data_IF_209734651201
#
_entry.id   IF_209734651201
#
_cell.length_a   1.000
_cell.length_b   1.000
_cell.length_c   1.000
_cell.angle_alpha   90.00
_cell.angle_beta   90.00
_cell.angle_gamma   90.00
#
_symmetry.space_group_name_H-M   'P 1'
#
loop_
_entity.id
_entity.type
_entity.pdbx_description
1 polymer ?
#
# COMPACT_ATOMS: atom_id res chain seq x y z
N UNK A 1 23.32 17.79 -15.62
CA UNK A 1 22.83 16.76 -14.28
C UNK A 1 21.57 16.01 -14.49
N UNK A 2 21.84 15.11 -13.39
CA UNK A 2 20.91 14.12 -13.76
C UNK A 2 19.56 14.91 -13.30
N UNK A 3 18.49 14.13 -13.85
CA UNK A 3 17.31 15.24 -13.05
C UNK A 3 17.20 14.57 -12.33
N UNK A 4 16.18 15.25 -10.99
CA UNK A 4 15.99 14.97 -9.80
C UNK A 4 14.11 15.08 -10.23
N UNK A 5 13.81 14.38 -9.20
CA UNK A 5 11.96 14.69 -8.67
C UNK A 5 11.92 15.45 -7.30
N UNK A 6 11.27 16.48 -6.91
CA UNK A 6 11.00 17.43 -6.09
C UNK A 6 9.61 16.85 -5.55
N UNK A 7 9.39 16.03 -4.09
CA UNK A 7 8.35 16.20 -4.05
C UNK A 7 8.15 17.36 -2.83
N UNK A 8 7.09 17.95 -2.78
CA UNK A 8 6.28 18.95 -1.87
C UNK A 8 5.68 18.16 -1.28
N UNK A 9 5.75 17.86 0.15
CA UNK A 9 4.32 17.80 1.05
C UNK A 9 4.29 19.12 1.82
N UNK A 10 2.71 19.04 2.52
CA UNK A 10 2.40 19.89 2.93
C UNK A 10 1.47 19.68 4.36
N UNK A 11 1.86 19.95 5.48
CA UNK A 11 1.09 19.76 6.62
C UNK A 11 -0.94 20.26 6.49
N UNK A 12 -1.71 19.30 6.68
CA UNK A 12 -3.39 18.94 6.76
C UNK A 12 -3.63 20.37 7.28
N UNK A 13 -3.00 20.61 8.50
CA UNK A 13 -3.67 21.48 9.52
C UNK A 13 -2.99 22.64 9.22
N UNK A 14 -2.07 22.79 8.75
CA UNK A 14 -1.48 24.16 8.54
C UNK A 14 -0.53 24.35 6.94
N UNK A 15 -1.39 24.95 5.57
CA UNK A 15 -0.89 25.00 4.70
C UNK A 15 0.41 25.86 4.82
N UNK A 16 0.54 26.89 4.94
CA UNK A 16 1.97 27.14 5.31
C UNK A 16 2.97 26.18 5.64
N UNK A 17 3.22 25.69 6.69
CA UNK A 17 4.29 24.32 6.98
C UNK A 17 4.38 23.35 5.60
N UNK A 18 5.61 23.37 5.08
CA UNK A 18 5.86 22.19 3.94
C UNK A 18 6.79 21.71 4.04
N UNK A 19 7.17 20.44 3.67
CA UNK A 19 8.55 20.20 3.98
C UNK A 19 8.81 19.22 2.09
N UNK A 20 9.97 19.58 1.94
CA UNK A 20 9.99 18.51 0.36
C UNK A 20 11.21 17.42 0.49
N UNK A 21 11.20 16.53 -0.21
CA UNK A 21 11.94 15.59 0.01
C UNK A 21 12.68 15.48 -1.61
N UNK A 22 13.52 14.75 -2.28
CA UNK A 22 14.22 15.10 -3.59
C UNK A 22 14.72 13.48 -3.87
N UNK A 23 14.11 12.85 -4.78
CA UNK A 23 14.74 11.53 -5.42
C UNK A 23 15.72 11.77 -6.41
N UNK A 24 16.58 10.70 -6.23
CA UNK A 24 17.73 10.81 -7.65
C UNK A 24 17.26 9.57 -8.10
N UNK A 25 16.64 9.77 -9.70
CA UNK A 25 16.72 8.82 -9.98
C UNK A 25 17.84 7.52 -10.40
N UNK A 26 17.63 6.34 -10.67
CA UNK A 26 18.96 5.56 -11.13
C UNK A 26 19.12 5.88 -12.57
N UNK A 27 20.25 5.11 -13.26
CA UNK A 27 20.73 5.68 -13.97
C UNK A 27 20.67 4.00 -14.92
N UNK A 28 19.22 3.59 -15.15
CA UNK A 28 19.44 2.04 -16.18
C UNK A 28 17.59 2.93 -16.99
N UNK A 29 17.21 2.04 -18.02
CA UNK A 29 16.68 1.93 -18.88
C UNK A 29 15.14 2.41 -17.81
N UNK A 30 14.44 1.69 -17.20
CA UNK A 30 13.38 1.65 -16.47
C UNK A 30 12.82 3.22 -16.09
N UNK A 31 14.18 3.96 -14.79
CA UNK A 31 14.03 4.93 -14.48
C UNK A 31 14.19 5.96 -15.05
N UNK A 32 15.38 5.43 -16.06
CA UNK A 32 14.20 6.68 -17.32
C UNK A 32 13.26 7.04 -18.25
N UNK A 33 12.36 6.09 -18.40
CA UNK A 33 11.17 5.90 -18.36
C UNK A 33 10.58 6.29 -17.75
N UNK A 34 10.21 5.59 -16.62
CA UNK A 34 9.41 6.12 -15.92
C UNK A 34 9.90 7.62 -15.81
N UNK A 35 10.99 8.63 -15.09
CA UNK A 35 10.81 9.87 -15.26
C UNK A 35 10.09 10.41 -16.44
N UNK A 36 10.33 10.10 -17.88
CA UNK A 36 9.24 10.79 -19.00
C UNK A 36 7.99 10.68 -18.56
N UNK A 37 7.57 9.20 -18.47
CA UNK A 37 6.22 9.18 -17.95
C UNK A 37 5.63 9.92 -16.72
N UNK A 38 6.70 10.20 -15.87
CA UNK A 38 5.94 11.12 -15.13
C UNK A 38 5.85 12.78 -15.29
N UNK A 39 6.74 13.22 -16.19
CA UNK A 39 6.93 14.17 -17.01
C UNK A 39 5.64 14.73 -17.76
N UNK A 40 5.09 13.18 -18.34
CA UNK A 40 3.74 13.43 -19.06
C UNK A 40 2.41 13.23 -18.33
N UNK A 41 2.16 12.62 -17.27
CA UNK A 41 1.18 13.01 -15.67
C UNK A 41 0.67 14.39 -15.79
N UNK A 42 2.64 14.87 -15.44
CA UNK A 42 2.48 16.23 -14.60
C UNK A 42 2.06 17.38 -15.54
N UNK A 43 2.61 17.08 -16.87
CA UNK A 43 2.24 18.20 -17.86
C UNK A 43 0.68 18.30 -18.57
N UNK A 44 0.03 16.67 -18.31
CA UNK A 44 -1.54 17.00 -18.46
C UNK A 44 -1.93 17.27 -17.36
N UNK A 45 -1.58 17.21 -16.22
CA UNK A 45 -2.32 17.87 -15.17
C UNK A 45 -3.23 16.74 -14.33
N UNK A 46 -3.21 15.45 -14.54
CA UNK A 46 -3.66 14.37 -13.90
C UNK A 46 -4.27 14.59 -12.63
N UNK A 47 -5.11 14.21 -12.03
CA UNK A 47 -4.69 14.79 -10.52
C UNK A 47 -4.67 13.63 -9.59
N UNK A 48 -3.83 13.72 -8.79
CA UNK A 48 -3.22 12.55 -7.63
C UNK A 48 -4.46 11.88 -6.81
N UNK A 49 -4.49 10.78 -6.63
CA UNK A 49 -5.44 9.85 -5.53
C UNK A 49 -4.78 9.89 -4.43
N UNK A 50 -5.32 11.13 -3.28
CA UNK A 50 -5.02 11.71 -2.29
C UNK A 50 -5.46 10.91 -0.97
N UNK A 51 -6.19 9.92 -1.32
CA UNK A 51 -7.45 9.22 -0.56
C UNK A 51 -6.41 7.61 0.12
N UNK A 52 -5.39 7.31 -0.53
CA UNK A 52 -4.72 6.57 -0.36
C UNK A 52 -3.50 6.11 -0.58
N UNK A 53 -2.96 7.19 0.09
CA UNK A 53 -1.42 8.41 -0.47
C UNK A 53 -0.21 7.91 0.50
N UNK A 54 -0.53 7.58 1.62
CA UNK A 54 0.22 7.59 3.01
C UNK A 54 -0.51 6.50 3.89
N UNK A 55 0.16 5.66 4.23
CA UNK A 55 -0.28 4.14 5.07
C UNK A 55 0.65 3.87 6.56
N UNK A 56 0.34 3.71 7.54
CA UNK A 56 0.85 3.19 8.53
C UNK A 56 1.99 3.90 9.39
N UNK A 57 1.35 5.75 9.48
CA UNK A 57 2.01 6.30 10.19
C UNK A 57 1.27 7.27 11.54
N UNK A 58 1.82 6.65 12.01
CA UNK A 58 0.81 6.56 13.94
C UNK A 58 1.30 7.63 14.78
N UNK A 59 2.19 8.67 14.36
CA UNK A 59 2.06 9.84 14.60
C UNK A 59 2.15 10.65 13.59
N UNK A 60 1.15 10.56 12.89
CA UNK A 60 0.09 11.66 12.22
C UNK A 60 -1.22 12.27 12.55
N UNK A 61 -1.75 13.67 11.86
CA UNK A 61 -3.09 14.15 12.34
C UNK A 61 -4.27 13.21 12.02
N UNK A 62 -4.10 11.77 11.18
CA UNK A 62 -4.69 10.51 10.79
C UNK A 62 -4.89 9.68 11.92
N UNK A 63 -5.88 9.88 12.92
CA UNK A 63 -5.71 8.93 13.82
C UNK A 63 -7.35 7.86 13.95
N UNK A 64 -7.02 6.70 14.03
CA UNK A 64 -7.93 5.30 14.57
C UNK A 64 -9.59 6.27 14.63
N UNK A 65 -10.01 7.12 15.25
CA UNK A 65 -11.00 8.10 15.54
C UNK A 65 -11.43 8.99 14.15
N UNK A 66 -10.49 9.44 13.70
CA UNK A 66 -10.60 10.54 12.38
C UNK A 66 -10.94 9.61 11.46
N UNK A 67 -10.46 8.50 11.18
CA UNK A 67 -10.42 7.15 10.23
C UNK A 67 -11.91 6.47 10.41
N UNK A 68 -12.40 6.25 11.53
CA UNK A 68 -13.92 5.87 11.65
C UNK A 68 -14.69 6.86 11.44
N UNK A 69 -14.56 8.31 12.10
CA UNK A 69 -15.33 9.42 10.72
C UNK A 69 -15.80 9.26 9.80
N UNK A 70 -14.42 9.53 9.07
CA UNK A 70 -14.59 9.13 7.65
C UNK A 70 -15.17 8.07 7.05
N UNK A 71 -15.07 7.17 7.64
CA UNK A 71 -15.64 5.78 7.33
C UNK A 71 -17.33 5.66 7.27
N UNK A 72 -17.60 6.50 8.40
CA UNK A 72 -18.91 6.36 8.99
C UNK A 72 -19.68 7.31 8.05
N UNK A 73 -19.11 8.53 7.91
CA UNK A 73 -19.54 9.49 6.26
C UNK A 73 -19.80 8.83 5.03
N UNK A 74 -18.70 7.78 4.78
CA UNK A 74 -18.77 7.20 3.81
C UNK A 74 -20.18 5.91 3.47
N UNK A 75 -20.52 5.39 4.83
CA UNK A 75 -21.44 4.24 4.67
C UNK A 75 -22.98 5.74 4.73
N UNK A 76 -22.90 6.67 5.57
CA UNK A 76 -24.29 7.31 5.25
C UNK A 76 -24.27 7.68 4.26
N UNK A 77 -23.91 8.14 3.31
CA UNK A 77 -23.70 8.53 1.46
C UNK A 77 -24.05 7.22 1.17
N UNK A 78 -23.87 6.04 1.09
CA UNK A 78 -24.14 4.70 0.82
C UNK A 78 -25.51 4.40 0.88
N UNK A 79 -25.80 4.42 2.51
CA UNK A 79 -27.07 3.46 2.96
C UNK A 79 -27.82 5.22 3.01
N UNK A 80 -27.62 5.82 2.47
CA UNK A 80 -28.69 7.56 1.43
C UNK A 80 -29.33 6.93 0.18
N UNK A 81 -28.68 6.44 -0.08
CA UNK A 81 -28.86 6.01 -2.14
C UNK A 81 -29.77 4.87 -2.48
N UNK A 82 -30.81 5.36 -3.05
CA UNK A 82 -31.79 4.47 -2.79
C UNK A 82 -32.03 3.65 -4.13
N UNK A 83 -31.03 2.18 -3.82
CA UNK A 83 -31.03 1.42 -4.61
C UNK A 83 -32.02 0.77 -5.76
N UNK A 84 -33.29 0.54 -5.16
CA UNK A 84 -34.38 -0.06 -5.60
C UNK A 84 -35.07 0.55 -6.80
N UNK A 85 -34.79 2.16 -6.87
CA UNK A 85 -34.83 2.80 -8.07
C UNK A 85 -34.15 2.07 -9.55
N UNK A 86 -33.26 1.41 -9.21
CA UNK A 86 -32.28 0.65 -10.56
C UNK A 86 -32.96 -0.35 -10.33
N UNK A 87 -34.09 -1.07 -9.59
CA UNK A 87 -34.35 -2.33 -9.51
C UNK A 87 -33.72 -3.10 -9.00
N UNK A 88 -32.73 -3.22 -7.64
CA UNK A 88 -32.00 -4.05 -6.52
C UNK A 88 -32.62 -3.84 -5.35
N UNK A 89 -32.19 -4.62 -5.09
CA UNK A 89 -32.60 -4.78 -3.37
C UNK A 89 -31.93 -3.59 -2.85
N UNK A 90 -32.58 -2.94 -1.74
CA UNK A 90 -31.70 -1.98 -0.87
C UNK A 90 -30.92 -2.53 0.03
N UNK A 91 -29.77 -1.76 -0.24
CA UNK A 91 -28.62 -2.04 0.70
C UNK A 91 -28.08 -1.45 1.85
N UNK A 92 -27.93 -1.63 2.77
CA UNK A 92 -27.97 -1.35 4.26
C UNK A 92 -26.66 -1.74 5.02
N UNK A 93 -25.49 -0.81 5.25
CA UNK A 93 -24.51 -1.38 6.35
C UNK A 93 -24.85 -0.96 7.99
N UNK A 94 -25.54 -2.03 8.52
CA UNK A 94 -25.82 -1.19 10.33
C UNK A 94 -24.55 -1.03 10.91
N UNK A 95 -23.51 -1.43 10.23
CA UNK A 95 -22.68 -1.45 11.20
C UNK A 95 -21.70 0.16 11.77
N UNK A 96 -21.79 0.27 12.93
CA UNK A 96 -21.20 1.55 13.14
C UNK A 96 -19.25 1.62 13.74
N UNK A 97 -18.84 2.41 13.04
CA UNK A 97 -17.44 1.86 12.98
C UNK A 97 -16.89 3.05 13.96
N UNK A 98 -15.95 2.66 15.41
CA UNK A 98 -15.20 3.37 16.57
C UNK A 98 -14.54 2.94 16.67
N UNK A 99 -13.16 3.42 17.39
CA UNK A 99 -12.10 2.89 18.06
C UNK A 99 -11.79 1.47 18.47
N UNK A 100 -12.79 1.20 18.86
CA UNK A 100 -13.39 -0.08 20.55
C UNK A 100 -13.72 -0.93 19.35
N UNK A 101 -14.65 -0.62 18.52
CA UNK A 101 -14.90 -1.29 17.54
C UNK A 101 -14.00 -2.13 16.35
N UNK A 102 -12.62 -1.49 16.08
CA UNK A 102 -12.03 -1.67 14.80
C UNK A 102 -11.00 -2.67 15.86
N UNK A 103 -10.70 -2.48 16.90
CA UNK A 103 -9.41 -2.84 17.69
C UNK A 103 -9.79 -2.80 18.92
N UNK A 104 -8.74 -3.49 19.77
CA UNK A 104 -8.96 -3.98 20.89
C UNK A 104 -8.36 -2.52 21.67
N UNK A 105 -8.64 -2.05 22.47
CA UNK A 105 -8.06 -0.92 23.70
C UNK A 105 -6.52 -1.33 24.62
N UNK A 106 -5.76 -0.69 24.18
CA UNK A 106 -4.21 -0.49 25.46
C UNK A 106 -4.10 -0.93 27.08
N UNK A 107 -5.63 -1.37 27.31
CA UNK A 107 -5.85 -1.24 28.66
C UNK A 107 -5.57 -2.78 28.39
N UNK A 108 -5.46 -4.23 27.49
CA UNK A 108 -5.37 -4.95 27.07
C UNK A 108 -3.90 -5.13 27.33
N UNK A 109 -3.19 -6.02 27.44
CA UNK A 109 -1.45 -6.27 27.10
C UNK A 109 -1.38 -6.40 25.63
N UNK A 110 -0.36 -5.83 25.70
CA UNK A 110 0.18 -5.86 24.32
C UNK A 110 1.65 -6.39 24.27
N UNK A 111 1.53 -7.26 23.37
CA UNK A 111 2.37 -8.39 22.56
C UNK A 111 4.14 -7.78 22.58
N UNK A 112 4.99 -8.17 23.80
CA UNK A 112 6.38 -7.72 23.18
C UNK A 112 6.97 -8.91 23.25
N UNK A 113 6.55 -9.62 21.93
CA UNK A 113 7.50 -10.86 21.51
C UNK A 113 8.44 -9.97 20.34
N UNK A 114 9.36 -10.20 20.19
CA UNK A 114 9.71 -9.95 19.06
C UNK A 114 9.97 -11.48 18.32
N UNK A 115 10.68 -11.43 17.03
CA UNK A 115 10.04 -12.67 16.21
C UNK A 115 10.99 -13.81 17.08
N UNK A 116 12.43 -13.35 17.58
CA UNK A 116 13.23 -14.29 18.24
C UNK A 116 12.64 -14.93 19.78
N UNK A 117 11.62 -14.36 20.04
CA UNK A 117 10.49 -14.92 21.63
C UNK A 117 10.51 -16.13 21.17
N UNK A 118 10.95 -16.97 21.97
CA UNK A 118 10.70 -18.77 21.88
C UNK A 118 9.43 -19.02 21.74
N UNK A 119 8.01 -19.70 21.33
CA UNK A 119 7.17 -19.70 21.35
C UNK A 119 6.44 -20.39 22.28
N UNK A 120 5.64 -19.46 23.64
CA UNK A 120 4.86 -19.74 24.39
C UNK A 120 3.81 -19.83 23.98
N UNK A 121 2.64 -21.08 23.46
CA UNK A 121 1.95 -21.05 22.85
C UNK A 121 0.24 -21.00 23.59
N UNK A 122 0.56 -20.05 24.84
CA UNK A 122 -0.96 -20.19 25.68
C UNK A 122 -1.96 -19.23 25.75
N UNK A 123 -1.55 -17.85 25.07
CA UNK A 123 -2.34 -16.84 24.48
C UNK A 123 -1.30 -15.63 23.88
N UNK A 124 -2.19 -15.21 22.67
CA UNK A 124 -2.00 -14.00 22.21
C UNK A 124 -2.07 -12.57 22.57
N UNK A 125 -1.68 -11.35 23.22
CA UNK A 125 -1.44 -10.38 23.75
C UNK A 125 -2.60 -9.35 22.80
N UNK A 126 -4.02 -9.28 23.49
CA UNK A 126 -5.03 -8.64 22.49
C UNK A 126 -4.59 -7.09 22.61
N UNK A 127 -4.19 -6.25 23.74
CA UNK A 127 -3.65 -4.51 23.35
C UNK A 127 -3.29 -4.35 21.92
N UNK A 128 -4.07 -3.45 21.54
CA UNK A 128 -4.35 -2.45 20.47
C UNK A 128 -4.21 -3.31 18.94
N UNK A 129 -4.84 -4.64 19.54
CA UNK A 129 -4.59 -5.98 18.04
C UNK A 129 -6.10 -5.07 17.25
N UNK A 130 -5.88 -5.24 15.81
CA UNK A 130 -7.20 -5.27 14.88
C UNK A 130 -8.11 -6.19 14.85
N UNK A 131 -9.00 -6.09 15.45
CA UNK A 131 -10.23 -7.17 15.04
C UNK A 131 -11.07 -7.57 13.27
N UNK A 132 -9.97 -8.61 13.43
CA UNK A 132 -10.22 -9.14 11.80
C UNK A 132 -11.77 -9.62 11.47
N UNK A 133 -13.03 -9.55 12.44
CA UNK A 133 -13.72 -10.11 12.27
C UNK A 133 -14.35 -8.84 11.52
N UNK A 134 -14.17 -7.92 12.44
CA UNK A 134 -15.13 -6.98 11.83
C UNK A 134 -14.58 -6.03 10.42
N UNK A 135 -12.92 -5.38 10.08
CA UNK A 135 -12.55 -5.62 9.17
C UNK A 135 -13.23 -6.58 7.70
N UNK A 136 -12.87 -7.32 8.33
CA UNK A 136 -13.08 -8.70 7.16
C UNK A 136 -15.07 -8.42 6.54
N UNK A 137 -15.78 -8.24 7.34
CA UNK A 137 -16.80 -7.87 7.24
C UNK A 137 -16.99 -6.11 6.14
N UNK A 138 -16.40 -5.31 6.80
CA UNK A 138 -16.08 -4.26 5.86
C UNK A 138 -15.45 -4.39 4.37
N UNK A 139 -14.20 -5.17 4.46
CA UNK A 139 -13.88 -5.87 3.18
C UNK A 139 -15.08 -6.44 2.16
N UNK A 140 -15.97 -7.08 2.29
CA UNK A 140 -17.19 -8.04 1.98
C UNK A 140 -18.32 -6.20 1.18
N UNK A 141 -18.76 -5.73 2.30
CA UNK A 141 -19.82 -4.63 2.10
C UNK A 141 -18.90 -3.89 0.75
N UNK A 142 -17.00 -3.73 0.52
CA UNK A 142 -17.06 -3.06 -0.44
C UNK A 142 -16.93 -3.88 -1.80
N UNK A 143 -16.59 -5.23 -1.87
CA UNK A 143 -16.65 -6.57 -2.35
C UNK A 143 -18.04 -6.47 -3.09
N UNK A 144 -19.08 -6.37 -2.32
CA UNK A 144 -20.63 -6.83 -2.86
C UNK A 144 -20.75 -5.46 -3.77
N UNK A 145 -20.36 -3.90 -3.17
CA UNK A 145 -20.79 -2.90 -3.55
C UNK A 145 -20.01 -2.16 -4.98
N UNK A 146 -19.00 -2.93 -4.93
CA UNK A 146 -17.81 -2.37 -6.29
C UNK A 146 -17.64 -3.89 -7.28
N UNK A 147 -17.83 -4.64 -6.82
CA UNK A 147 -17.32 -6.17 -7.64
C UNK A 147 -15.92 -5.56 -8.11
N UNK A 148 -16.01 -6.52 -9.15
CA UNK A 148 -14.56 -6.94 -9.55
C UNK A 148 -14.28 -5.38 -11.03
N UNK A 149 -12.90 -5.47 -11.17
CA UNK A 149 -12.82 -4.44 -12.28
C UNK A 149 -13.60 -5.21 -13.73
N UNK A 150 -13.63 -6.52 -13.94
CA UNK A 150 -14.08 -7.02 -15.28
C UNK A 150 -15.58 -7.44 -15.01
N UNK A 151 -16.28 -7.55 -13.88
CA UNK A 151 -17.68 -7.82 -13.87
C UNK A 151 -17.64 -6.80 -12.52
N UNK A 152 -18.06 -5.55 -12.44
CA UNK A 152 -18.64 -4.04 -12.14
C UNK A 152 -19.84 -4.77 -10.91
N UNK A 153 -20.15 -4.65 -9.66
CA UNK A 153 -21.40 -4.89 -9.40
C UNK A 153 -22.66 -3.88 -9.68
N UNK A 154 -23.80 -4.54 -9.89
CA UNK A 154 -25.24 -3.59 -10.34
C UNK A 154 -25.32 -2.63 -9.33
N UNK A 155 -25.10 -2.47 -8.23
CA UNK A 155 -24.81 -1.31 -7.40
C UNK A 155 -23.68 -0.76 -7.37
N UNK A 156 -22.81 -0.91 -8.04
CA UNK A 156 -21.49 -0.19 -8.44
C UNK A 156 -21.74 1.03 -9.79
N UNK A 157 -22.30 -0.04 -10.80
CA UNK A 157 -23.40 0.43 -11.72
C UNK A 157 -23.82 1.62 -11.63
N UNK A 158 -25.00 1.46 -10.83
CA UNK A 158 -25.80 2.00 -10.57
C UNK A 158 -25.85 3.59 -9.44
N UNK A 159 -24.41 3.28 -9.36
CA UNK A 159 -23.74 4.85 -8.06
C UNK A 159 -23.34 5.59 -8.69
N UNK A 160 -24.25 7.02 -8.53
CA UNK A 160 -23.61 7.87 -9.20
C UNK A 160 -22.35 8.43 -7.94
N UNK A 161 -21.44 9.34 -8.60
CA UNK A 161 -19.86 9.76 -8.46
C UNK A 161 -19.69 9.58 -7.49
N UNK A 162 -20.46 10.70 -6.17
CA UNK A 162 -20.58 10.74 -4.92
C UNK A 162 -20.20 9.16 -4.52
N UNK A 163 -21.69 8.14 -4.60
CA UNK A 163 -21.14 7.03 -4.04
C UNK A 163 -20.69 5.93 -4.35
N UNK A 164 -20.05 6.61 -5.49
CA UNK A 164 -18.97 5.22 -6.04
C UNK A 164 -18.08 5.77 -5.32
N UNK A 165 -17.59 6.95 -5.03
CA UNK A 165 -16.51 7.60 -4.16
C UNK A 165 -16.40 7.04 -2.60
N UNK A 166 -17.82 6.73 -2.19
CA UNK A 166 -17.96 6.53 -0.55
C UNK A 166 -17.89 4.61 -0.75
N UNK A 167 -18.30 4.43 -2.02
CA UNK A 167 -17.89 2.82 -1.62
C UNK A 167 -16.59 2.67 -1.75
N UNK A 168 -15.25 3.21 -2.52
CA UNK A 168 -13.97 2.96 -2.81
C UNK A 168 -13.60 3.42 -1.27
N UNK A 169 -13.91 4.28 -0.95
CA UNK A 169 -13.52 4.83 0.54
C UNK A 169 -13.59 4.06 1.54
N UNK A 170 -14.91 2.70 1.77
CA UNK A 170 -14.68 1.49 2.00
C UNK A 170 -13.37 0.73 2.05
N UNK A 171 -12.65 0.29 1.05
CA UNK A 171 -11.67 -0.36 0.94
C UNK A 171 -10.27 0.45 1.32
N UNK A 172 -10.25 1.69 1.05
CA UNK A 172 -9.12 2.74 1.22
C UNK A 172 -9.00 2.68 2.74
N UNK A 173 -10.05 3.04 3.14
CA UNK A 173 -9.83 3.23 4.80
C UNK A 173 -9.75 2.01 5.76
N UNK A 174 -10.24 0.88 4.89
CA UNK A 174 -9.77 -0.21 6.09
C UNK A 174 -8.55 -0.67 5.89
N UNK A 175 -7.95 -0.27 4.71
CA UNK A 175 -6.42 -0.90 4.16
C UNK A 175 -5.57 0.33 5.00
N UNK A 176 -5.79 1.40 5.35
CA UNK A 176 -5.47 2.52 6.53
C UNK A 176 -5.62 2.71 7.54
N UNK A 177 -6.66 1.82 7.99
CA UNK A 177 -6.95 1.48 9.54
C UNK A 177 -5.57 0.07 9.74
N UNK A 178 -5.95 -1.03 8.79
CA UNK A 178 -5.41 -2.25 9.24
C UNK A 178 -3.47 -1.39 9.37
N UNK A 179 -2.57 -0.88 8.45
CA UNK A 179 -2.23 -0.06 8.28
C UNK A 179 -1.35 0.25 9.64
N UNK A 180 -2.31 1.45 10.02
CA UNK A 180 -2.09 2.03 10.86
C UNK A 180 -2.16 1.67 11.95
N UNK A 181 -3.02 0.52 12.97
CA UNK A 181 -3.17 -0.15 14.17
C UNK A 181 -1.76 -1.41 14.39
N UNK A 182 -1.17 -2.06 12.80
CA UNK A 182 -0.02 -2.63 13.07
C UNK A 182 1.10 -2.00 13.49
N UNK A 183 1.18 -0.38 12.57
CA UNK A 183 2.39 0.26 12.89
C UNK A 183 2.07 1.21 14.71
N UNK A 184 0.97 1.61 15.07
CA UNK A 184 0.27 1.83 16.31
C UNK A 184 1.23 0.44 17.50
N UNK A 185 0.91 -0.91 16.94
CA UNK A 185 1.47 -2.07 18.13
C UNK A 185 2.40 -1.97 18.25
N UNK A 186 3.39 -1.78 16.69
CA UNK A 186 4.38 -1.69 16.86
C UNK A 186 5.58 -0.67 17.49
N UNK A 187 4.75 0.44 17.62
CA UNK A 187 5.21 1.38 17.97
C UNK A 187 5.24 1.31 19.49
N UNK A 188 4.91 0.52 20.44
CA UNK A 188 4.70 -0.06 21.40
C UNK A 188 5.75 -1.04 22.10
N UNK A 189 6.37 -1.96 21.10
CA UNK A 189 7.14 -3.08 21.41
C UNK A 189 8.01 -2.99 20.57
N UNK A 190 8.25 -2.41 19.31
CA UNK A 190 9.13 -2.80 18.19
C UNK A 190 9.04 -1.53 17.77
N UNK A 191 9.65 -0.30 18.27
CA UNK A 191 9.59 0.94 17.55
C UNK A 191 10.29 0.95 16.11
N UNK A 192 11.31 0.28 15.75
CA UNK A 192 11.96 -0.03 14.55
C UNK A 192 11.13 -0.79 13.38
N UNK A 193 10.33 -1.12 13.24
CA UNK A 193 9.36 -2.24 12.91
C UNK A 193 8.07 -1.65 12.47
N UNK A 194 7.71 0.00 12.60
CA UNK A 194 7.13 0.47 11.81
C UNK A 194 6.76 0.52 10.29
N UNK A 195 5.93 0.48 10.02
CA UNK A 195 5.94 0.03 8.30
C UNK A 195 5.43 1.42 7.61
N UNK A 196 5.39 2.64 8.06
CA UNK A 196 4.73 3.78 7.11
C UNK A 196 4.97 3.10 5.75
N UNK A 197 4.40 3.95 4.58
CA UNK A 197 4.84 3.83 3.34
C UNK A 197 3.80 4.91 2.61
N UNK A 198 4.26 5.31 1.26
CA UNK A 198 3.63 5.97 0.48
C UNK A 198 3.66 5.43 -1.02
N UNK A 199 2.06 5.48 -1.59
CA UNK A 199 1.71 5.17 -2.86
C UNK A 199 1.17 6.37 -3.60
N UNK A 200 1.91 6.26 -4.17
CA UNK A 200 1.61 8.20 -5.35
C UNK A 200 1.11 7.34 -6.87
N UNK A 201 -0.04 7.93 -6.89
CA UNK A 201 -1.18 7.21 -8.27
C UNK A 201 -1.64 8.26 -8.53
N UNK A 202 -1.74 8.14 -10.21
CA UNK A 202 -2.89 9.51 -10.62
C UNK A 202 -4.09 8.73 -11.09
N UNK A 203 -5.18 9.02 -11.08
CA UNK A 203 -6.02 9.38 -11.95
C UNK A 203 -5.97 9.43 -13.37
N UNK A 204 -6.55 8.01 -14.17
CA UNK A 204 -6.32 7.65 -15.60
C UNK A 204 -4.95 8.43 -15.89
N UNK A 205 -4.03 7.72 -15.06
CA UNK A 205 -2.20 7.83 -15.63
C UNK A 205 -2.08 6.72 -16.74
N UNK A 206 -1.23 7.17 -18.10
CA UNK A 206 -0.91 5.90 -19.14
C UNK A 206 -0.25 4.55 -18.48
N UNK A 207 -0.61 4.00 -19.23
CA UNK A 207 0.17 2.67 -19.12
C UNK A 207 1.27 2.22 -19.61
N UNK A 208 2.28 1.92 -19.85
CA UNK A 208 3.43 1.33 -20.46
C UNK A 208 4.10 -0.11 -20.56
N UNK A 209 4.12 -0.90 -21.68
CA UNK A 209 4.45 -2.12 -21.80
C UNK A 209 5.67 -2.21 -20.70
N UNK A 210 6.32 -3.10 -20.19
CA UNK A 210 7.22 -3.30 -19.82
C UNK A 210 8.10 -4.41 -20.86
N UNK A 211 9.07 -3.78 -21.17
CA UNK A 211 10.63 -4.40 -21.74
C UNK A 211 10.72 -5.66 -21.01
N UNK A 212 11.59 -6.42 -21.93
CA UNK A 212 12.46 -7.47 -21.43
C UNK A 212 13.68 -7.13 -20.60
N UNK A 213 14.19 -5.78 -20.91
CA UNK A 213 15.47 -4.87 -20.40
C UNK A 213 15.31 -4.67 -18.82
N UNK A 214 13.51 -4.18 -18.86
CA UNK A 214 13.13 -3.83 -17.70
C UNK A 214 12.87 -4.76 -16.28
N UNK A 215 12.23 -5.59 -17.17
CA UNK A 215 12.02 -6.83 -16.12
C UNK A 215 13.40 -7.79 -15.74
N UNK A 216 14.51 -7.50 -16.33
CA UNK A 216 16.04 -8.09 -15.29
C UNK A 216 16.03 -7.23 -13.85
N UNK A 217 15.48 -6.05 -13.37
CA UNK A 217 15.54 -5.75 -11.88
C UNK A 217 14.87 -6.77 -11.06
N UNK A 218 13.99 -7.25 -11.74
CA UNK A 218 12.85 -7.99 -10.99
C UNK A 218 14.28 -9.65 -10.15
N UNK A 219 14.86 -9.82 -10.74
CA UNK A 219 16.35 -10.81 -10.39
C UNK A 219 17.01 -10.25 -9.96
N UNK A 220 17.48 -8.76 -9.79
CA UNK A 220 18.64 -8.33 -8.65
C UNK A 220 17.86 -7.65 -7.99
N UNK A 221 16.57 -6.98 -7.64
CA UNK A 221 16.07 -6.58 -6.16
C UNK A 221 15.40 -7.22 -5.88
N UNK A 222 14.61 -8.48 -6.03
CA UNK A 222 13.33 -9.57 -5.85
C UNK A 222 12.36 -8.43 -4.85
N UNK A 223 12.38 -9.03 -3.74
CA UNK A 223 11.03 -8.52 -2.79
C UNK A 223 11.96 -7.66 -1.99
N UNK A 224 13.21 -7.50 -1.79
CA UNK A 224 14.27 -6.61 -1.25
C UNK A 224 13.23 -4.84 -1.21
N UNK A 225 13.33 -4.19 0.34
CA UNK A 225 12.69 -3.15 0.54
C UNK A 225 14.06 -2.24 1.57
N UNK A 226 14.34 -0.82 0.88
CA UNK A 226 15.01 -0.06 2.11
C UNK A 226 14.39 1.18 1.89
N UNK A 227 14.75 1.63 3.08
CA UNK A 227 14.35 3.01 3.76
C UNK A 227 14.54 4.34 2.75
N UNK A 228 13.79 5.10 2.26
CA UNK A 228 13.83 6.05 1.37
C UNK A 228 14.63 5.60 0.07
N UNK A 229 14.34 4.37 -0.18
CA UNK A 229 14.22 3.76 -1.95
C UNK A 229 12.47 4.08 -2.39
N UNK A 230 12.78 3.71 -4.28
CA UNK A 230 11.71 4.15 -4.40
C UNK A 230 11.57 3.17 -5.69
N UNK A 231 10.25 3.06 -5.07
CA UNK A 231 10.04 1.37 -6.23
C UNK A 231 8.44 2.03 -7.56
N UNK A 232 8.96 1.40 -8.69
CA UNK A 232 7.74 1.62 -9.49
C UNK A 232 6.60 1.13 -8.85
N UNK A 233 5.37 2.13 -9.05
CA UNK A 233 4.02 1.10 -8.58
C UNK A 233 3.60 -0.04 -9.34
N UNK A 234 3.07 -0.73 -8.92
CA UNK A 234 2.38 -1.95 -9.34
C UNK A 234 0.83 -1.43 -10.11
N UNK A 235 1.07 -0.72 -11.65
CA UNK A 235 -0.06 -0.22 -12.01
C UNK A 235 -0.98 -1.05 -13.10
N UNK A 236 -1.19 -2.22 -12.29
CA UNK A 236 -1.74 -3.61 -13.03
C UNK A 236 -3.05 -3.95 -11.40
N UNK A 237 -4.13 -4.48 -12.12
CA UNK A 237 -5.09 -4.98 -11.24
C UNK A 237 -5.06 -6.60 -11.25
N UNK A 238 -5.08 -7.33 -10.11
CA UNK A 238 -4.92 -9.10 -10.12
C UNK A 238 -3.73 -8.94 -8.94
N UNK A 239 -4.22 -10.32 -8.75
CA UNK A 239 -3.35 -11.25 -8.08
C UNK A 239 -1.91 -11.25 -8.36
N UNK A 240 -0.51 -10.92 -7.87
CA UNK A 240 0.61 -11.96 -8.13
C UNK A 240 0.91 -12.95 -7.19
N UNK A 241 1.93 -13.77 -7.54
CA UNK A 241 2.53 -15.11 -7.49
C UNK A 241 2.75 -15.20 -6.01
N UNK A 242 2.81 -14.03 -5.24
CA UNK A 242 3.94 -13.76 -3.93
C UNK A 242 2.46 -13.66 -2.66
N UNK A 243 1.56 -12.98 -3.43
CA UNK A 243 0.16 -13.00 -2.63
C UNK A 243 -0.57 -14.00 -2.62
N UNK A 244 -0.44 -15.15 -4.04
CA UNK A 244 -0.78 -16.21 -4.08
C UNK A 244 -0.52 -17.49 -3.18
N UNK A 245 0.77 -16.53 -2.97
CA UNK A 245 1.47 -17.97 -1.78
C UNK A 245 1.49 -17.39 -0.60
N UNK A 246 1.11 -16.35 0.13
CA UNK A 246 1.15 -15.83 1.41
C UNK A 246 -0.48 -16.29 1.68
N UNK A 247 -1.54 -15.80 0.65
CA UNK A 247 -2.90 -15.19 1.74
C UNK A 247 -3.46 -16.69 1.21
N UNK A 248 -3.26 -17.36 0.20
CA UNK A 248 -3.65 -18.55 0.03
C UNK A 248 -3.20 -20.42 0.71
N UNK A 249 -2.64 -19.67 1.33
CA UNK A 249 -1.69 -20.89 1.79
C UNK A 249 -0.38 -21.63 0.83
N UNK A 250 0.13 -21.59 0.21
CA UNK A 250 0.75 -21.58 -1.17
C UNK A 250 0.07 -23.32 -1.87
N UNK A 251 -1.20 -22.56 -2.29
CA UNK A 251 -1.70 -23.86 -3.02
C UNK A 251 -1.03 -24.50 -3.86
N UNK A 252 -1.28 -25.35 -4.77
CA UNK A 252 -1.28 -26.27 -6.14
C UNK A 252 -1.40 -25.24 -6.85
N UNK A 253 -0.75 -24.66 -8.15
CA UNK A 253 -1.17 -23.79 -9.11
C UNK A 253 -2.15 -24.45 -10.41
N UNK A 254 -3.24 -24.73 -9.98
CA UNK A 254 -4.37 -25.16 -11.02
C UNK A 254 -4.20 -24.09 -12.32
N UNK A 255 -5.28 -24.67 -13.42
CA UNK A 255 -5.56 -23.83 -14.50
C UNK A 255 -6.48 -22.57 -13.89
N UNK A 256 -7.22 -22.80 -13.00
CA UNK A 256 -7.94 -22.22 -12.50
C UNK A 256 -7.18 -20.82 -11.89
N UNK A 257 -6.69 -21.14 -10.84
CA UNK A 257 -5.39 -20.23 -10.17
C UNK A 257 -4.79 -19.55 -10.75
N UNK A 258 -4.05 -20.16 -11.93
CA UNK A 258 -3.47 -19.33 -13.41
C UNK A 258 -3.98 -18.04 -13.68
N UNK A 259 -5.47 -18.25 -13.67
CA UNK A 259 -6.45 -17.56 -14.76
C UNK A 259 -6.59 -15.93 -14.03
N UNK A 260 -6.72 -16.22 -12.72
CA UNK A 260 -6.45 -15.25 -11.57
C UNK A 260 -4.98 -14.24 -11.39
N UNK A 261 -4.32 -15.16 -11.69
CA UNK A 261 -2.59 -14.64 -11.37
C UNK A 261 -2.35 -13.52 -12.45
N UNK A 262 -2.17 -12.44 -12.46
CA UNK A 262 -1.79 -11.70 -13.04
C UNK A 262 -0.25 -10.82 -13.02
N UNK A 263 0.70 -11.67 -14.16
CA UNK A 263 2.18 -10.82 -14.15
C UNK A 263 2.04 -9.48 -14.77
N UNK A 264 3.22 -8.61 -13.49
CA UNK A 264 3.08 -7.45 -13.85
C UNK A 264 3.53 -7.20 -15.91
N UNK A 265 2.71 -6.18 -16.18
CA UNK A 265 3.12 -6.25 -17.56
C UNK A 265 3.43 -4.26 -17.94
N UNK A 266 3.09 -3.92 -17.11
CA UNK A 266 2.74 -2.37 -17.29
C UNK A 266 3.56 -1.83 -16.08
N UNK A 267 4.21 -0.44 -16.78
CA UNK A 267 5.00 0.85 -15.71
C UNK A 267 3.76 1.80 -16.14
N UNK A 268 4.06 3.00 -15.24
CA UNK A 268 3.54 4.47 -15.13
C UNK A 268 4.61 5.37 -14.97
N UNK A 269 3.93 6.52 -14.67
CA UNK A 269 5.38 7.72 -13.87
C UNK A 269 4.37 7.62 -12.60
N UNK A 270 3.82 6.67 -12.37
CA UNK A 270 3.37 6.44 -10.27
C UNK A 270 4.58 5.57 -9.68
N UNK A 271 4.48 5.60 -8.34
CA UNK A 271 6.00 5.50 -7.89
C UNK A 271 5.29 5.31 -6.29
N UNK A 272 6.04 4.60 -5.57
CA UNK A 272 6.04 4.35 -3.84
C UNK A 272 6.99 4.33 -3.46
N UNK A 273 6.87 5.09 -1.92
CA UNK A 273 7.77 5.34 -1.35
C UNK A 273 8.14 4.04 0.02
N UNK A 274 9.04 3.59 0.23
CA UNK A 274 9.37 2.67 1.65
C UNK A 274 10.05 3.72 2.69
N UNK A 275 9.52 3.67 3.30
CA UNK A 275 9.63 4.51 5.08
C UNK A 275 9.93 3.72 5.86
N UNK A 276 9.31 2.09 5.21
CA UNK A 276 9.86 1.39 6.87
C UNK A 276 11.34 1.24 7.29
N UNK A 277 12.07 -0.02 7.81
CA UNK A 277 13.26 -0.24 7.92
C UNK A 277 13.39 -1.31 6.62
N UNK A 278 14.69 -1.32 6.50
CA UNK A 278 15.44 -2.29 5.55
C UNK A 278 14.75 -3.72 6.17
N UNK A 279 14.24 -4.31 4.48
CA UNK A 279 13.88 -6.00 4.85
C UNK A 279 14.28 -6.21 3.10
N UNK A 280 15.43 -7.01 3.84
CA UNK A 280 16.47 -7.21 2.63
C UNK A 280 17.65 -8.75 2.84
N UNK A 281 17.34 -9.64 1.98
CA UNK A 281 17.68 -11.00 1.53
C UNK A 281 19.08 -11.20 2.01
N UNK A 282 19.31 -12.21 3.17
CA UNK A 282 20.80 -12.14 3.30
C UNK A 282 21.52 -11.21 4.73
N UNK A 283 20.75 -10.18 5.12
CA UNK A 283 20.47 -9.38 5.90
C UNK A 283 20.17 -9.70 7.48
N UNK A 284 19.82 -8.79 8.60
CA UNK A 284 19.16 -8.53 9.83
C UNK A 284 17.87 -8.79 10.06
N UNK A 285 17.30 -9.65 8.58
CA UNK A 285 15.61 -10.19 8.67
C UNK A 285 16.05 -11.80 7.94
N UNK A 286 15.88 -12.79 8.97
CA UNK A 286 16.20 -14.04 8.21
C UNK A 286 15.10 -15.08 8.31
N UNK A 287 14.04 -14.38 9.04
CA UNK A 287 12.75 -14.59 8.68
C UNK A 287 12.09 -14.00 6.51
N UNK A 288 12.61 -13.17 6.32
CA UNK A 288 12.83 -12.90 5.34
C UNK A 288 13.26 -14.14 4.33
N UNK A 289 14.95 -14.22 4.60
CA UNK A 289 15.10 -15.18 4.05
C UNK A 289 14.31 -16.59 4.11
N UNK A 290 14.33 -16.92 4.79
CA UNK A 290 13.03 -18.19 5.22
C UNK A 290 11.87 -18.19 4.13
N UNK A 291 11.00 -16.96 4.19
CA UNK A 291 9.85 -16.65 3.59
C UNK A 291 10.59 -16.59 2.06
N UNK A 292 11.35 -16.34 1.52
CA UNK A 292 11.83 -15.90 0.22
C UNK A 292 11.98 -16.94 -0.31
N UNK A 293 13.11 -18.38 0.39
CA UNK A 293 12.75 -19.49 0.32
C UNK A 293 12.07 -20.39 -0.29
N UNK A 294 11.11 -20.23 1.01
CA UNK A 294 9.39 -21.02 0.83
C UNK A 294 8.80 -20.54 -0.50
N UNK A 295 8.96 -19.63 -0.47
CA UNK A 295 8.26 -19.07 -1.87
C UNK A 295 9.08 -19.56 -3.22
N UNK A 296 9.97 -19.66 -3.64
CA UNK A 296 11.00 -20.18 -4.66
C UNK A 296 10.82 -21.93 -4.68
N UNK A 297 10.61 -22.31 -3.05
CA UNK A 297 10.72 -23.70 -3.19
C UNK A 297 9.16 -24.11 -3.56
N UNK A 298 7.99 -23.12 -3.55
CA UNK A 298 6.95 -23.41 -4.18
C UNK A 298 6.72 -22.99 -5.51
N UNK A 299 7.00 -22.24 -6.14
CA UNK A 299 7.45 -21.83 -7.56
C UNK A 299 7.74 -23.03 -7.79
N UNK A 300 9.10 -23.74 -7.76
CA UNK A 300 9.28 -24.57 -8.39
C UNK A 300 8.70 -26.03 -8.60
N UNK A 301 7.86 -26.19 -7.39
CA UNK A 301 6.57 -27.48 -6.73
C UNK A 301 6.10 -27.16 -8.22
N UNK A 302 5.83 -25.75 -8.29
CA UNK A 302 4.11 -25.77 -9.48
C UNK A 302 5.36 -25.47 -10.81
N UNK A 303 5.82 -25.73 -11.12
CA UNK A 303 6.91 -25.76 -12.62
C UNK A 303 7.16 -24.15 -13.02
N UNK A 304 7.26 -23.59 -12.11
CA UNK A 304 8.12 -22.27 -12.38
C UNK A 304 9.29 -21.96 -11.93
N UNK A 305 9.76 -21.31 -13.02
CA UNK A 305 11.29 -20.87 -12.43
C UNK A 305 11.16 -19.64 -11.79
N UNK A 306 12.05 -19.50 -10.88
CA UNK A 306 12.06 -18.52 -10.07
C UNK A 306 13.14 -17.26 -10.47
N UNK A 307 13.87 -18.00 -11.19
CA UNK A 307 14.36 -16.80 -11.63
C UNK A 307 13.93 -16.09 -13.21
N UNK A 308 12.45 -16.87 -13.42
CA UNK A 308 11.94 -15.74 -15.00
C UNK A 308 11.58 -15.01 -14.96
N UNK A 309 12.64 -13.71 -15.68
CA UNK A 309 12.05 -12.41 -14.85
C UNK A 309 10.33 -12.01 -15.82
N UNK A 310 10.03 -12.97 -16.76
CA UNK A 310 8.33 -12.52 -16.84
C UNK A 310 7.48 -12.90 -15.76
N UNK A 311 7.97 -13.79 -14.63
CA UNK A 311 6.86 -13.71 -13.97
C UNK A 311 6.74 -12.49 -12.92
N UNK A 312 7.53 -11.85 -12.68
CA UNK A 312 7.15 -10.53 -12.63
C UNK A 312 7.70 -10.44 -10.82
N UNK A 313 8.72 -11.06 -10.43
CA UNK A 313 8.42 -11.74 -9.01
C UNK A 313 9.41 -10.50 -8.11
N UNK A 314 8.91 -9.69 -7.69
CA UNK A 314 9.68 -8.33 -7.12
C UNK A 314 9.20 -6.93 -6.89
N UNK A 315 10.00 -6.29 -6.56
CA UNK A 315 9.94 -4.83 -6.47
C UNK A 315 10.76 -4.29 -7.47
N UNK A 316 10.58 -3.08 -8.51
CA UNK A 316 11.51 -3.03 -9.54
C UNK A 316 11.74 -1.53 -8.70
N UNK A 317 13.13 -1.25 -8.17
CA UNK A 317 14.12 -0.19 -7.70
C UNK A 317 14.05 0.83 -9.52
N UNK A 318 14.00 2.28 -8.70
CA UNK A 318 13.72 3.19 -9.72
C UNK A 318 14.59 4.26 -9.07
N UNK A 319 14.98 4.33 -8.10
CA UNK A 319 15.48 5.93 -7.36
C UNK A 319 16.05 5.57 -6.01
N UNK A 320 16.39 6.53 -5.66
CA UNK A 320 16.43 6.79 -3.84
C UNK A 320 15.92 8.57 -3.72
N UNK A 321 15.96 8.54 -2.15
CA UNK A 321 15.97 9.68 -1.44
C UNK A 321 16.98 10.65 -1.48
N UNK A 322 17.29 11.54 -1.94
CA UNK A 322 18.48 12.26 -0.91
C UNK A 322 17.64 12.77 0.23
N UNK A 323 18.72 11.71 1.57
CA UNK A 323 17.23 11.93 3.15
C UNK A 323 18.46 13.11 3.25
N UNK A 324 19.88 13.30 3.05
CA UNK A 324 20.54 13.99 3.95
C UNK A 324 20.28 15.56 3.77
N UNK A 325 20.33 16.11 1.88
CA UNK A 325 19.72 17.16 1.30
C UNK A 325 18.51 17.33 2.00
N UNK A 326 17.00 16.43 2.05
CA UNK A 326 16.09 16.40 1.97
C UNK A 326 15.45 17.18 3.54
N UNK A 327 16.16 16.22 4.84
CA UNK A 327 15.71 16.32 5.63
C UNK A 327 17.20 17.10 6.80
N UNK A 328 17.82 17.08 6.14
CA UNK A 328 19.23 17.41 7.15
C UNK A 328 19.60 16.35 8.07
N UNK A 329 18.98 15.17 7.81
CA UNK A 329 19.53 13.80 8.59
C UNK A 329 19.38 12.57 7.69
N UNK A 330 19.86 11.21 8.00
CA UNK A 330 19.42 9.93 7.61
C UNK A 330 18.65 9.64 8.71
N UNK A 331 18.44 9.58 9.88
CA UNK A 331 17.52 9.08 10.93
C UNK A 331 16.40 8.85 10.50
N UNK A 332 16.16 7.66 10.49
CA UNK A 332 14.67 7.35 9.79
C UNK A 332 13.55 7.69 11.14
N UNK A 333 13.73 7.86 12.27
CA UNK A 333 12.82 8.35 13.73
C UNK A 333 12.70 9.95 13.17
N UNK A 334 13.42 10.18 13.24
CA UNK A 334 13.25 11.63 13.11
C UNK A 334 12.54 12.50 11.79
N UNK A 335 13.12 11.81 10.20
CA UNK A 335 12.41 12.19 9.72
C UNK A 335 10.83 11.47 9.91
N UNK A 336 10.72 10.38 10.23
CA UNK A 336 9.24 9.98 10.48
C UNK A 336 8.42 10.71 10.72
N UNK A 337 8.77 12.02 12.09
CA UNK A 337 8.51 12.95 12.77
C UNK A 337 8.42 14.18 11.99
N UNK A 338 8.76 14.25 10.79
CA UNK A 338 9.04 15.01 10.07
C UNK A 338 8.20 15.24 8.75
N UNK A 339 7.86 13.75 8.28
CA UNK A 339 6.71 13.49 7.34
C UNK A 339 5.15 13.16 7.84
N UNK A 340 5.39 12.42 8.97
CA UNK A 340 4.14 12.06 9.64
C UNK A 340 3.58 13.89 9.81
N UNK A 341 4.14 15.07 10.21
CA UNK A 341 3.35 15.92 10.10
C UNK A 341 2.63 16.62 8.45
N UNK A 342 3.15 16.19 7.89
CA UNK A 342 3.23 16.59 6.45
C UNK A 342 2.80 15.84 5.31
N UNK A 343 1.78 14.63 5.86
CA UNK A 343 1.14 13.82 4.64
C UNK A 343 0.08 14.00 4.07
N UNK A 344 0.79 15.22 2.92
CA UNK A 344 -0.28 15.96 2.14
C UNK A 344 0.30 16.49 0.66
N UNK A 345 0.44 15.60 -0.50
CA UNK A 345 1.44 16.18 -1.79
C UNK A 345 1.01 17.26 -2.33
N UNK A 346 1.30 18.09 -1.65
CA UNK A 346 0.92 19.71 -2.77
C UNK A 346 1.54 19.70 -4.06
N UNK A 347 2.51 19.50 -4.12
CA UNK A 347 3.26 19.48 -5.57
C UNK A 347 4.17 18.58 -6.13
N UNK A 348 4.65 17.92 -7.24
CA UNK A 348 5.49 17.35 -7.70
C UNK A 348 6.03 17.88 -8.86
N UNK A 349 7.80 18.11 -8.93
CA UNK A 349 8.57 18.69 -9.88
C UNK A 349 9.19 17.46 -10.39
N UNK A 350 9.42 18.05 -11.68
CA UNK A 350 11.07 17.28 -11.91
C UNK A 350 11.76 18.38 -12.78
N UNK A 351 13.04 18.33 -11.93
CA UNK A 351 13.90 19.36 -12.07
C UNK A 351 15.17 19.00 -12.83
#
# INVERSE_FOLDING_TARGET
>A
MASTVRVTLQNPLDHGDTLAYHIVPDDHALAQDWLAALREILNQGLELEKTFCFLGWPNSHRSINVLCQELNHSIEIINNHDFTQHGLNDYVIEEWFSEHTVRFPDSYPVETRTPDSGHSDRREALGLKLKHGIMNQLHNHFEVLEGTVEQPSPYGQASPPEVRHAIRQLNNICHEMESLVLSQRKQRVAPEWIRPSQITTFLDATRYHLTDQHRQGFRTNGYDRQFGHVYMHWSQIGKTLFEVFRDEGAPDLTDTVCEAITHLRYYSGEFDVEWGRDVVRNHDCPWHDQQQLMFEDWLIRNGRDPEDPKLSLGYLHIGEIDLARSFGTTNRFKIWDMVGRHLDIARIDVL
#
